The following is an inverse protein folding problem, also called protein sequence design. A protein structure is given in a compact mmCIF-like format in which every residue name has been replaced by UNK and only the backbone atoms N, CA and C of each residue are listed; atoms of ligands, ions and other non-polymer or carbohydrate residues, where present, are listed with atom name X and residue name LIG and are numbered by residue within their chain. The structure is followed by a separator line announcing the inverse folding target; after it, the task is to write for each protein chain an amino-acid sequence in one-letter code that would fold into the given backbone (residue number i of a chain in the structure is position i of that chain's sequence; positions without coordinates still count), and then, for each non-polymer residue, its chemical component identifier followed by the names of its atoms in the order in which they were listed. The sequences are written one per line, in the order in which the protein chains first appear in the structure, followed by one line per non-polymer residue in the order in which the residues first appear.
data_IF_095645062177
#
_entry.id   IF_095645062177
#
_cell.length_a   1.000
_cell.length_b   1.000
_cell.length_c   1.000
_cell.angle_alpha   90.00
_cell.angle_beta   90.00
_cell.angle_gamma   90.00
#
_symmetry.space_group_name_H-M   'P 1'
#
loop_
_entity.id
_entity.type
_entity.pdbx_description
1 polymer ?
#
# COMPACT_ATOMS: atom_id res chain seq x y z
N UNK A 1 -12.10 24.76 -34.87
CA UNK A 1 -11.18 25.08 -33.42
C UNK A 1 -12.39 25.09 -32.29
N UNK A 2 -14.05 24.71 -32.17
CA UNK A 2 -14.47 24.57 -31.28
C UNK A 2 -14.23 23.27 -30.53
N UNK A 3 -14.37 22.17 -31.48
CA UNK A 3 -15.48 20.97 -30.82
C UNK A 3 -13.81 20.42 -30.24
N UNK A 4 -12.65 20.24 -30.49
CA UNK A 4 -11.26 19.87 -29.74
C UNK A 4 -11.27 20.69 -28.11
N UNK A 5 -11.53 21.43 -28.15
CA UNK A 5 -11.50 22.47 -26.65
C UNK A 5 -12.45 21.77 -25.38
N UNK A 6 -14.06 21.10 -26.00
CA UNK A 6 -14.78 20.89 -25.29
C UNK A 6 -14.14 18.79 -24.34
N UNK A 7 -13.29 18.25 -25.17
CA UNK A 7 -13.17 16.89 -24.47
C UNK A 7 -11.89 16.96 -23.43
N UNK A 8 -10.73 18.00 -24.35
CA UNK A 8 -9.69 18.09 -23.59
C UNK A 8 -10.07 18.96 -22.16
N UNK A 9 -10.86 19.94 -22.24
CA UNK A 9 -11.70 20.28 -20.45
C UNK A 9 -12.50 19.39 -19.92
N UNK A 10 -13.31 18.54 -20.11
CA UNK A 10 -13.51 17.70 -19.55
C UNK A 10 -12.50 16.72 -19.31
N UNK A 11 -11.48 16.02 -19.61
CA UNK A 11 -10.65 15.22 -19.39
C UNK A 11 -9.75 15.53 -18.49
N UNK A 12 -9.56 17.01 -18.31
CA UNK A 12 -9.01 18.02 -17.48
C UNK A 12 -9.91 17.42 -15.86
N UNK A 13 -11.02 18.00 -16.20
CA UNK A 13 -11.69 17.61 -14.73
C UNK A 13 -11.90 16.56 -14.79
N UNK A 14 -12.17 15.53 -15.32
CA UNK A 14 -12.35 14.09 -14.73
C UNK A 14 -10.44 13.90 -13.93
N UNK A 15 -9.64 13.65 -14.61
CA UNK A 15 -8.03 13.58 -14.33
C UNK A 15 -7.28 14.24 -13.14
N UNK A 16 -7.98 15.58 -12.79
CA UNK A 16 -7.40 16.87 -12.32
C UNK A 16 -7.79 16.31 -10.49
N UNK A 17 -8.83 15.27 -10.60
CA UNK A 17 -8.92 15.17 -9.26
C UNK A 17 -8.25 13.98 -8.42
N UNK A 18 -7.48 13.37 -9.32
CA UNK A 18 -6.43 12.04 -8.70
C UNK A 18 -5.07 13.39 -7.48
N UNK A 19 -5.60 13.99 -6.44
CA UNK A 19 -4.75 14.52 -5.64
C UNK A 19 -4.14 13.25 -4.82
N UNK A 20 -3.24 13.54 -5.12
CA UNK A 20 -2.08 12.91 -4.21
C UNK A 20 -2.46 12.52 -2.65
N UNK A 21 -2.52 11.05 -2.35
CA UNK A 21 -3.21 10.75 -0.70
C UNK A 21 -1.86 11.76 -0.16
N UNK A 22 -2.73 12.76 0.74
CA UNK A 22 -2.04 13.67 2.13
C UNK A 22 -1.48 12.18 2.70
N UNK A 23 -0.54 11.48 3.36
CA UNK A 23 -0.22 10.52 4.21
C UNK A 23 -0.85 10.96 5.46
N UNK A 24 -2.07 10.78 5.63
CA UNK A 24 -2.90 10.79 6.59
C UNK A 24 -2.37 9.72 7.64
N UNK A 25 -1.31 9.98 8.60
CA UNK A 25 -0.94 8.93 9.59
C UNK A 25 -2.15 9.44 11.23
N UNK A 26 -2.24 7.89 11.39
CA UNK A 26 -3.62 8.59 12.59
C UNK A 26 -2.61 8.52 13.54
N UNK A 27 -3.16 9.65 14.52
CA UNK A 27 -2.45 9.44 15.96
C UNK A 27 -3.30 9.80 17.31
N UNK A 28 -3.16 8.88 18.13
CA UNK A 28 -3.00 7.52 18.29
C UNK A 28 -3.41 6.26 17.56
N UNK A 29 -2.22 5.46 17.32
CA UNK A 29 -2.66 4.31 15.70
C UNK A 29 -3.27 3.35 16.67
N UNK A 30 -4.13 2.32 15.42
CA UNK A 30 -4.45 1.62 16.37
C UNK A 30 -3.87 0.34 15.10
N UNK A 31 -3.37 -0.95 15.78
CA UNK A 31 -2.68 -2.28 15.48
C UNK A 31 -2.72 -3.35 15.39
N UNK A 32 -3.16 -4.08 14.75
CA UNK A 32 -3.02 -5.88 14.66
C UNK A 32 -1.84 -6.40 15.25
N UNK A 33 -1.71 -7.11 16.28
CA UNK A 33 -0.55 -7.54 17.41
C UNK A 33 -0.81 -9.03 17.63
N UNK A 34 -0.10 -9.45 16.54
CA UNK A 34 0.08 -11.30 16.71
C UNK A 34 1.90 -11.52 16.33
N UNK A 35 2.00 -12.86 16.34
CA UNK A 35 2.68 -13.92 15.98
C UNK A 35 2.79 -14.83 15.80
N UNK A 36 3.11 -15.82 14.87
CA UNK A 36 2.14 -16.89 14.44
C UNK A 36 3.22 -17.14 12.87
N UNK A 37 2.91 -18.51 12.63
CA UNK A 37 3.51 -18.86 11.34
C UNK A 37 3.15 -18.09 10.28
N UNK A 38 3.36 -17.85 9.37
CA UNK A 38 3.37 -17.01 7.97
C UNK A 38 2.32 -17.90 7.02
N UNK A 39 2.40 -19.64 7.07
CA UNK A 39 1.11 -20.10 6.80
C UNK A 39 0.53 -20.64 8.03
N UNK A 40 -0.50 -21.11 7.78
CA UNK A 40 -1.74 -22.20 8.66
C UNK A 40 -1.82 -21.48 10.00
N UNK A 41 -1.20 -20.13 10.32
CA UNK A 41 -1.72 -19.50 11.34
C UNK A 41 -3.07 -18.40 11.82
N UNK A 42 -2.75 -17.96 12.32
CA UNK A 42 -4.62 -16.91 13.05
C UNK A 42 -3.52 -15.31 12.30
N UNK A 43 -2.20 -15.56 12.45
CA UNK A 43 -1.43 -14.34 12.41
C UNK A 43 -0.74 -14.50 10.57
N UNK A 44 -1.45 -15.27 10.02
CA UNK A 44 -1.62 -16.04 8.21
C UNK A 44 -1.59 -14.96 7.77
N UNK A 45 -2.01 -14.51 5.93
CA UNK A 45 -3.05 -13.70 5.49
C UNK A 45 -3.45 -14.15 4.88
N UNK A 46 -4.80 -13.99 5.05
CA UNK A 46 -5.39 -13.22 5.31
C UNK A 46 -5.78 -12.91 6.77
N UNK A 47 -5.65 -12.14 7.52
CA UNK A 47 -6.19 -12.18 9.71
C UNK A 47 -6.69 -13.02 9.73
N UNK A 48 -6.92 -13.95 10.47
CA UNK A 48 -8.46 -14.63 11.21
C UNK A 48 -8.80 -13.66 12.59
N UNK A 49 -9.87 -13.10 12.20
CA UNK A 49 -10.52 -11.91 13.54
C UNK A 49 -10.94 -13.48 14.48
N UNK A 50 -11.45 -14.22 14.31
CA UNK A 50 -12.09 -14.90 15.29
C UNK A 50 -11.50 -16.01 16.09
N UNK A 51 -10.35 -15.59 16.06
CA UNK A 51 -9.09 -16.30 17.03
C UNK A 51 -8.49 -15.21 17.74
N UNK A 52 -8.40 -15.77 19.66
CA UNK A 52 -8.06 -15.08 20.44
C UNK A 52 -6.73 -14.24 20.18
N UNK A 53 -5.97 -14.90 19.77
CA UNK A 53 -4.33 -14.91 19.55
C UNK A 53 -4.31 -13.38 18.84
N UNK A 54 -5.18 -13.40 18.14
CA UNK A 54 -4.98 -11.67 17.12
C UNK A 54 -6.01 -11.06 18.12
N UNK A 55 -4.98 -9.74 18.33
CA UNK A 55 -5.43 -8.88 19.33
C UNK A 55 -5.34 -7.22 18.58
N UNK A 56 -6.24 -6.39 19.02
CA UNK A 56 -5.82 -4.56 18.65
C UNK A 56 -4.82 -4.11 19.84
N UNK A 57 -4.13 -3.29 19.66
CA UNK A 57 -3.64 -2.40 20.72
C UNK A 57 -3.52 -0.90 19.88
N UNK A 58 -3.60 -0.19 20.78
CA UNK A 58 -3.50 1.67 20.62
C UNK A 58 -1.79 1.83 20.65
N UNK A 59 -1.23 2.39 19.72
CA UNK A 59 0.56 2.66 20.48
C UNK A 59 0.43 4.12 20.07
N UNK A 60 0.66 5.06 21.01
CA UNK A 60 0.79 6.09 21.14
C UNK A 60 1.27 7.08 20.20
N UNK A 61 2.08 5.97 19.36
CA UNK A 61 3.07 6.97 18.09
C UNK A 61 3.47 5.77 16.97
N UNK A 62 3.74 6.64 15.78
CA UNK A 62 4.66 5.37 15.03
C UNK A 62 3.27 4.60 13.98
N UNK A 63 3.69 3.74 13.57
CA UNK A 63 2.64 3.33 12.34
C UNK A 63 2.67 1.69 12.54
N UNK A 64 1.59 0.63 12.38
CA UNK A 64 1.43 -0.41 12.15
C UNK A 64 2.63 -1.03 11.19
N UNK A 65 3.05 -2.11 11.39
CA UNK A 65 3.97 -3.23 10.96
C UNK A 65 3.73 -4.24 10.72
N UNK A 66 3.81 -5.25 9.25
CA UNK A 66 3.92 -6.37 9.61
C UNK A 66 4.93 -7.20 8.81
N UNK A 67 5.70 -7.91 9.24
CA UNK A 67 6.63 -8.42 9.27
C UNK A 67 7.00 -10.51 8.84
N UNK A 68 7.81 -10.25 7.65
CA UNK A 68 7.71 -12.24 7.80
C UNK A 68 8.94 -12.08 7.82
N UNK A 69 9.44 -13.57 8.93
CA UNK A 69 11.05 -13.55 8.82
C UNK A 69 11.52 -14.95 9.20
N UNK A 70 12.36 -15.36 9.07
CA UNK A 70 12.61 -16.92 9.47
C UNK A 70 13.11 -16.86 10.86
N UNK A 71 12.63 -17.57 11.48
CA UNK A 71 12.64 -18.35 12.71
C UNK A 71 12.81 -19.59 13.19
N UNK A 72 13.96 -20.07 12.99
CA UNK A 72 14.41 -21.52 13.23
C UNK A 72 14.37 -22.79 12.13
N UNK A 73 14.25 -21.99 10.92
CA UNK A 73 13.64 -22.08 9.27
C UNK A 73 12.58 -22.57 8.76
N UNK A 74 11.62 -21.94 9.89
CA UNK A 74 10.22 -21.70 9.73
C UNK A 74 10.00 -19.92 9.58
N UNK A 75 9.18 -19.56 8.49
CA UNK A 75 8.42 -18.39 8.30
C UNK A 75 7.47 -18.20 8.97
N UNK A 76 7.91 -16.95 9.87
CA UNK A 76 6.58 -16.41 11.16
C UNK A 76 5.96 -15.19 10.41
N UNK A 77 5.33 -15.15 10.96
CA UNK A 77 4.37 -14.05 10.49
C UNK A 77 4.19 -12.78 11.89
N UNK A 78 4.71 -11.44 12.17
CA UNK A 78 4.65 -11.07 12.97
C UNK A 78 3.87 -9.64 12.89
N UNK A 79 3.01 -9.01 13.30
CA UNK A 79 2.21 -7.87 13.64
C UNK A 79 2.77 -6.74 14.65
N UNK A 80 2.76 -6.00 14.68
CA UNK A 80 2.90 -4.68 15.46
C UNK A 80 3.09 -3.46 15.38
N UNK A 81 2.98 -2.93 16.41
CA UNK A 81 3.51 -1.29 16.41
C UNK A 81 5.44 -0.85 16.09
N UNK A 82 4.90 0.20 15.58
CA UNK A 82 6.70 0.70 15.04
C UNK A 82 7.16 0.70 16.17
N UNK A 83 6.52 1.05 17.65
CA UNK A 83 7.17 1.92 18.44
C UNK A 83 7.43 0.79 19.82
N UNK A 84 7.24 -0.52 19.37
CA UNK A 84 7.74 -1.84 20.31
C UNK A 84 8.95 -2.16 19.70
N UNK A 85 9.55 -1.83 18.71
CA UNK A 85 10.70 -2.20 17.85
C UNK A 85 12.05 -1.32 18.26
N UNK A 86 13.05 -1.85 18.58
CA UNK A 86 14.49 -1.23 18.97
C UNK A 86 15.05 -0.92 18.05
N UNK A 87 14.54 -0.47 16.66
CA UNK A 87 15.32 -0.33 15.47
C UNK A 87 15.03 0.83 15.00
N UNK A 88 15.44 1.74 14.15
CA UNK A 88 15.08 3.04 13.69
C UNK A 88 14.92 2.70 12.34
N UNK A 89 13.80 2.93 12.46
CA UNK A 89 12.77 2.68 11.15
C UNK A 89 12.22 4.36 10.04
N UNK A 90 12.72 4.51 9.15
CA UNK A 90 12.15 5.18 8.53
C UNK A 90 10.59 4.95 8.05
N UNK A 91 9.81 5.22 8.95
CA UNK A 91 8.34 5.43 8.54
C UNK A 91 7.83 5.89 7.33
N UNK A 92 7.27 5.05 6.40
CA UNK A 92 6.85 5.58 5.17
C UNK A 92 5.56 4.45 5.07
N UNK A 93 4.61 5.30 4.79
CA UNK A 93 3.10 4.32 4.70
C UNK A 93 3.11 3.65 3.25
N UNK A 94 2.38 2.50 3.16
CA UNK A 94 2.13 1.70 2.15
C UNK A 94 3.01 0.69 1.64
N UNK A 95 4.99 1.18 2.46
CA UNK A 95 5.94 0.33 1.70
C UNK A 95 6.40 -0.96 2.22
N UNK A 96 6.55 -1.91 1.28
CA UNK A 96 7.01 -2.93 1.77
C UNK A 96 8.41 -3.04 1.22
N UNK A 97 9.33 -3.56 1.98
CA UNK A 97 10.51 -3.95 1.61
C UNK A 97 11.15 -5.17 2.14
N UNK A 98 12.09 -6.23 1.35
CA UNK A 98 12.92 -7.23 1.78
C UNK A 98 13.32 -7.07 3.54
N UNK A 99 12.98 -8.28 3.88
CA UNK A 99 13.54 -8.46 5.51
C UNK A 99 15.47 -8.15 5.00
N UNK A 100 15.95 -7.91 6.15
CA UNK A 100 17.82 -8.12 6.05
C UNK A 100 17.93 -8.99 5.29
N UNK A 101 17.81 -10.04 6.00
CA UNK A 101 18.16 -11.73 5.24
C UNK A 101 17.77 -12.18 3.91
N UNK A 102 16.88 -11.47 3.26
CA UNK A 102 16.62 -11.49 1.83
C UNK A 102 15.19 -12.91 1.69
N UNK A 103 14.77 -13.26 2.76
CA UNK A 103 13.65 -14.34 2.51
C UNK A 103 12.62 -13.83 3.80
N UNK A 104 11.73 -12.56 3.63
CA UNK A 104 11.03 -12.11 4.26
C UNK A 104 11.04 -10.24 3.53
N UNK A 105 9.69 -10.25 3.88
CA UNK A 105 9.35 -8.82 4.20
C UNK A 105 8.71 -8.03 5.47
N UNK A 106 8.88 -6.66 5.03
CA UNK A 106 8.67 -5.75 6.23
C UNK A 106 7.73 -4.68 5.23
N UNK A 107 6.11 -5.28 5.95
CA UNK A 107 5.51 -3.83 5.21
C UNK A 107 5.25 -2.65 6.41
N UNK A 108 4.61 -1.53 6.15
CA UNK A 108 4.48 -0.02 6.89
C UNK A 108 3.53 0.31 6.36
N UNK A 109 2.36 0.85 6.95
CA UNK A 109 1.46 1.54 7.08
C UNK A 109 1.14 2.23 7.78
N UNK A 110 0.56 3.59 7.99
CA UNK A 110 0.05 4.39 8.66
C UNK A 110 -1.55 4.85 9.44
N UNK A 111 -2.20 3.60 8.73
CA UNK A 111 -3.60 3.90 9.21
C UNK A 111 -3.89 3.04 9.90
N UNK A 112 -5.43 3.00 11.03
CA UNK A 112 -5.89 2.01 12.12
C UNK A 112 -6.25 1.19 11.45
N UNK A 113 -5.72 -0.12 11.83
CA UNK A 113 -6.09 -1.73 11.21
C UNK A 113 -5.26 -2.07 9.90
N UNK A 114 -4.53 -1.45 9.44
CA UNK A 114 -4.43 -1.47 8.25
C UNK A 114 -3.16 -2.65 7.63
N UNK A 115 -2.60 -3.28 8.58
CA UNK A 115 -1.82 -4.53 8.91
C UNK A 115 -2.54 -5.26 8.50
N UNK A 116 -3.85 -6.02 8.48
CA UNK A 116 -5.00 -7.19 8.14
C UNK A 116 -4.39 -7.59 7.02
N UNK A 117 -4.19 -6.78 5.82
CA UNK A 117 -4.46 -7.94 4.71
C UNK A 117 -3.13 -8.32 3.54
N UNK A 118 -2.91 -8.83 2.93
CA UNK A 118 -1.76 -9.12 1.91
C UNK A 118 -1.45 -8.07 1.81
N UNK A 119 -0.02 -7.65 1.97
CA UNK A 119 0.61 -6.24 2.00
C UNK A 119 0.57 -5.61 0.77
N UNK A 120 0.11 -4.52 0.40
CA UNK A 120 -0.32 -4.08 -1.06
C UNK A 120 1.33 -3.83 -1.71
N UNK A 121 1.17 -5.00 -2.37
CA UNK A 121 2.26 -5.40 -3.76
C UNK A 121 2.07 -3.21 -4.20
N UNK A 122 3.21 -2.78 -4.19
CA UNK A 122 2.91 -1.33 -5.05
C UNK A 122 3.02 -1.77 -6.38
N UNK A 123 2.15 -2.20 -7.23
CA UNK A 123 2.89 -2.86 -8.74
C UNK A 123 1.37 -2.43 -8.64
N UNK A 124 0.87 -1.84 -9.82
CA UNK A 124 -0.02 -1.59 -11.39
C UNK A 124 -0.86 -0.38 -11.69
N UNK A 125 -1.06 0.30 -10.29
CA UNK A 125 -1.98 1.45 -10.72
C UNK A 125 -1.39 2.77 -10.65
N UNK A 126 0.17 2.84 -10.42
CA UNK A 126 1.17 3.95 -11.18
C UNK A 126 1.55 3.94 -12.49
N UNK A 127 1.17 2.81 -13.40
CA UNK A 127 1.95 2.80 -14.83
C UNK A 127 0.38 3.19 -15.40
N UNK A 128 -0.75 2.83 -15.37
CA UNK A 128 -1.95 3.06 -15.83
C UNK A 128 -1.91 5.06 -16.25
N UNK A 129 -1.36 5.75 -15.59
CA UNK A 129 -1.86 7.36 -16.48
C UNK A 129 -0.68 7.31 -17.50
N UNK A 130 0.62 6.77 -17.73
CA UNK A 130 1.52 6.71 -19.21
C UNK A 130 0.96 5.85 -20.04
N UNK A 131 0.40 5.23 -19.89
CA UNK A 131 0.03 3.83 -20.99
C UNK A 131 -1.34 4.48 -21.67
N UNK A 132 -2.23 5.03 -20.90
CA UNK A 132 -3.50 6.02 -21.20
C UNK A 132 -3.55 7.53 -21.97
N UNK A 133 -2.16 7.94 -21.51
CA UNK A 133 -1.79 9.52 -22.16
C UNK A 133 -0.96 8.96 -23.55
N UNK A 134 -0.21 7.80 -23.70
CA UNK A 134 0.06 7.36 -25.20
C UNK A 134 -1.15 7.22 -26.02
N UNK A 135 -2.09 6.53 -25.40
CA UNK A 135 -3.00 6.17 -26.54
C UNK A 135 -3.84 7.70 -26.93
N UNK A 136 -4.48 8.36 -25.96
CA UNK A 136 -4.92 9.56 -25.86
C UNK A 136 -3.85 10.65 -26.86
N UNK A 137 -2.72 10.08 -26.87
CA UNK A 137 -2.08 11.15 -27.87
C UNK A 137 -2.01 10.47 -29.16
N UNK A 138 -2.17 9.28 -29.47
CA UNK A 138 -2.33 8.39 -30.18
C UNK A 138 -2.91 8.78 -31.36
N UNK A 139 -4.32 8.71 -30.64
CA UNK A 139 -5.93 9.22 -30.53
C UNK A 139 -5.78 10.10 -31.70
N UNK A 140 -5.22 11.66 -30.97
CA UNK A 140 -5.41 12.90 -31.07
C UNK A 140 -4.47 12.73 -32.75
N UNK A 141 -3.22 12.56 -32.59
CA UNK A 141 -2.31 12.54 -33.64
C UNK A 141 -2.72 11.70 -35.34
N UNK A 142 -3.81 11.00 -35.05
CA UNK A 142 -4.42 10.20 -35.80
C UNK A 142 -5.59 11.27 -36.86
N UNK A 143 -6.50 11.78 -35.68
CA UNK A 143 -7.27 12.46 -35.91
C UNK A 143 -6.55 13.81 -36.48
N UNK A 144 -5.68 14.41 -36.53
CA UNK A 144 -4.99 15.34 -37.09
C UNK A 144 -4.64 15.12 -38.88
N UNK A 145 -4.23 13.82 -38.77
CA UNK A 145 -3.93 13.47 -39.92
C UNK A 145 -5.06 13.20 -41.15
N UNK A 146 -5.98 13.00 -40.61
CA UNK A 146 -7.20 12.96 -41.45
C UNK A 146 -7.70 14.11 -41.40
N UNK A 147 -7.36 15.10 -41.42
CA UNK A 147 -7.90 16.08 -41.38
C UNK A 147 -7.30 17.55 -42.24
N UNK A 148 -6.57 17.03 -42.34
CA UNK A 148 -5.33 17.79 -44.20
C UNK A 148 -5.71 17.69 -45.36
#
# INVERSE_FOLDING_TARGET
MGYVMFPVLLFFLLFAGQGATIDDYSDPIKCYICDGTAENSTCSDPIDLNHSEVRTKECDKGICLKWTKYRGGVLQMIRVCSADLDFHLTMIDGVCRTERNGNGYLCMCGKHLCNSGPGLHPTLLSRAPYVMTLIVLAYISFDTMWTT
#
